data_IF_827828438817
#
_entry.id   IF_827828438817
#
_cell.length_a   1.000
_cell.length_b   1.000
_cell.length_c   1.000
_cell.angle_alpha   90.00
_cell.angle_beta   90.00
_cell.angle_gamma   90.00
#
_symmetry.space_group_name_H-M   'P 1'
#
loop_
_entity.id
_entity.type
_entity.pdbx_description
1 polymer ?
#
# COMPACT_ATOMS: atom_id res chain seq x y z
N UNK A 1 -29.24 -25.34 8.60
CA UNK A 1 -29.90 -24.40 8.27
C UNK A 1 -29.51 -23.53 7.21
N UNK A 2 -30.72 -23.38 5.60
CA UNK A 2 -29.86 -22.90 4.59
C UNK A 2 -30.00 -21.08 5.44
N UNK A 3 -29.33 -20.79 3.86
CA UNK A 3 -29.04 -19.20 3.93
C UNK A 3 -29.89 -18.46 3.54
N UNK A 4 -30.35 -17.37 4.04
CA UNK A 4 -31.57 -16.40 2.67
C UNK A 4 -30.75 -15.84 2.08
N UNK A 5 -31.94 -16.62 0.89
CA UNK A 5 -31.28 -15.84 -0.04
C UNK A 5 -31.01 -14.36 -0.54
N UNK A 6 -31.60 -13.47 -0.05
CA UNK A 6 -31.03 -12.11 0.26
C UNK A 6 -29.57 -11.96 0.40
N UNK A 7 -29.27 -12.77 1.16
CA UNK A 7 -28.00 -12.64 1.76
C UNK A 7 -26.72 -12.94 0.68
N UNK A 8 -27.27 -14.39 0.09
CA UNK A 8 -26.53 -14.64 -1.26
C UNK A 8 -26.48 -13.96 -1.61
N UNK A 9 -27.76 -13.32 -2.20
CA UNK A 9 -27.38 -12.81 -3.72
C UNK A 9 -27.01 -11.48 -3.52
N UNK A 10 -26.59 -10.64 -2.17
CA UNK A 10 -25.90 -9.69 -2.01
C UNK A 10 -24.43 -9.74 -2.31
N UNK A 11 -24.01 -11.21 -1.57
CA UNK A 11 -22.83 -11.73 -1.37
C UNK A 11 -22.16 -12.18 -2.90
N UNK A 12 -22.85 -12.88 -3.89
CA UNK A 12 -22.35 -12.97 -5.03
C UNK A 12 -22.59 -11.89 -6.15
N UNK A 13 -23.88 -10.98 -5.35
CA UNK A 13 -23.37 -9.21 -6.36
C UNK A 13 -22.52 -8.41 -5.65
N UNK A 14 -21.00 -8.80 -4.51
CA UNK A 14 -19.82 -8.51 -4.61
C UNK A 14 -18.46 -8.93 -6.00
N UNK A 15 -18.81 -10.03 -6.14
CA UNK A 15 -18.05 -10.75 -7.02
C UNK A 15 -18.31 -10.25 -8.78
N UNK A 16 -17.21 -10.15 -9.37
CA UNK A 16 -17.40 -9.49 -11.17
C UNK A 16 -17.79 -11.11 -11.75
N UNK A 17 -18.01 -10.97 -12.87
CA UNK A 17 -18.62 -12.10 -13.70
C UNK A 17 -17.94 -13.13 -13.60
N UNK A 18 -16.53 -12.68 -14.22
CA UNK A 18 -15.34 -13.49 -14.06
C UNK A 18 -15.05 -14.59 -12.72
N UNK A 19 -15.27 -13.97 -11.40
CA UNK A 19 -14.80 -14.56 -10.22
C UNK A 19 -16.25 -15.84 -10.14
N UNK A 20 -17.12 -15.43 -10.56
CA UNK A 20 -18.73 -16.01 -10.50
C UNK A 20 -18.48 -17.20 -11.20
N UNK A 21 -17.84 -17.11 -13.02
CA UNK A 21 -17.83 -18.33 -13.55
C UNK A 21 -16.54 -19.10 -12.77
N UNK A 22 -15.18 -18.48 -12.06
CA UNK A 22 -13.96 -19.39 -11.79
C UNK A 22 -15.04 -20.16 -10.45
N UNK A 23 -15.79 -19.54 -9.68
CA UNK A 23 -16.74 -20.26 -8.60
C UNK A 23 -17.70 -21.32 -9.40
N UNK A 24 -17.98 -20.99 -10.26
CA UNK A 24 -19.01 -21.89 -11.32
C UNK A 24 -18.43 -23.29 -11.60
N UNK A 25 -17.46 -22.83 -12.36
CA UNK A 25 -16.20 -24.28 -12.68
C UNK A 25 -15.87 -24.83 -11.35
N UNK A 26 -15.83 -24.37 -10.26
CA UNK A 26 -15.49 -25.31 -9.18
C UNK A 26 -16.73 -26.32 -9.01
N UNK A 27 -18.18 -25.93 -9.15
CA UNK A 27 -19.35 -26.17 -8.20
C UNK A 27 -20.17 -27.16 -9.68
N UNK A 28 -18.85 -27.19 -10.77
CA UNK A 28 -19.77 -27.85 -11.95
C UNK A 28 -21.03 -27.14 -12.37
N UNK A 29 -20.90 -25.89 -12.23
CA UNK A 29 -21.99 -25.25 -12.94
C UNK A 29 -21.74 -24.11 -14.46
N UNK A 30 -22.15 -24.94 -15.18
CA UNK A 30 -22.02 -24.46 -16.67
C UNK A 30 -23.20 -23.89 -17.51
N UNK A 31 -23.01 -22.32 -17.55
CA UNK A 31 -24.32 -21.47 -18.20
C UNK A 31 -23.18 -20.53 -18.75
N UNK A 32 -24.08 -20.80 -20.51
CA UNK A 32 -22.95 -20.01 -21.06
C UNK A 32 -23.54 -18.45 -21.49
N UNK A 33 -24.29 -17.89 -20.51
CA UNK A 33 -24.15 -16.14 -20.58
C UNK A 33 -22.96 -15.55 -19.82
N UNK A 34 -23.13 -14.32 -20.40
CA UNK A 34 -22.24 -13.06 -20.30
C UNK A 34 -22.42 -12.24 -19.20
N UNK A 35 -23.93 -12.40 -18.63
CA UNK A 35 -24.70 -11.50 -17.85
C UNK A 35 -24.22 -11.72 -16.37
N UNK A 36 -23.93 -10.99 -15.06
CA UNK A 36 -23.57 -11.11 -13.76
C UNK A 36 -24.93 -11.86 -13.28
N UNK A 37 -26.17 -11.06 -13.32
CA UNK A 37 -27.17 -11.56 -12.75
C UNK A 37 -27.86 -13.56 -13.35
N UNK A 38 -27.19 -13.83 -14.34
CA UNK A 38 -27.70 -15.11 -14.77
C UNK A 38 -26.47 -16.19 -14.03
N UNK A 39 -25.69 -15.69 -13.66
CA UNK A 39 -24.59 -16.47 -12.80
C UNK A 39 -25.25 -16.55 -11.52
N UNK A 40 -25.76 -15.40 -11.03
CA UNK A 40 -26.09 -15.23 -9.63
C UNK A 40 -27.60 -16.13 -9.26
N UNK A 41 -28.67 -15.64 -10.49
CA UNK A 41 -29.53 -16.53 -10.34
C UNK A 41 -29.57 -17.91 -10.24
N UNK A 42 -28.37 -18.26 -10.92
CA UNK A 42 -28.02 -19.98 -10.83
C UNK A 42 -27.52 -20.43 -9.61
N UNK A 43 -26.67 -19.55 -8.80
CA UNK A 43 -25.88 -19.60 -7.48
C UNK A 43 -27.30 -20.03 -6.72
N UNK A 44 -28.37 -19.17 -6.93
CA UNK A 44 -29.60 -19.15 -6.01
C UNK A 44 -30.33 -20.25 -5.89
N UNK A 45 -30.24 -20.83 -7.23
CA UNK A 45 -30.92 -22.29 -6.85
C UNK A 45 -30.40 -23.03 -6.24
N UNK A 46 -29.10 -23.63 -5.86
CA UNK A 46 -28.42 -24.40 -5.43
C UNK A 46 -28.87 -24.28 -3.93
N UNK A 47 -28.65 -25.47 -3.33
CA UNK A 47 -28.41 -25.75 -1.61
C UNK A 47 -27.38 -25.30 -1.06
N UNK A 48 -26.82 -24.01 -0.18
CA UNK A 48 -25.82 -23.37 0.14
C UNK A 48 -25.87 -23.73 1.95
N UNK A 49 -24.76 -24.17 1.96
CA UNK A 49 -24.31 -24.14 4.31
C UNK A 49 -23.90 -23.02 4.56
N UNK A 50 -24.30 -22.95 5.70
CA UNK A 50 -23.90 -21.70 6.36
C UNK A 50 -22.12 -21.78 6.21
N UNK A 51 -21.64 -23.06 6.44
CA UNK A 51 -20.08 -23.04 5.87
C UNK A 51 -19.64 -22.59 4.56
N UNK A 52 -20.45 -23.39 3.48
CA UNK A 52 -20.14 -22.70 1.77
C UNK A 52 -20.23 -21.03 1.96
N UNK A 53 -21.30 -20.47 2.68
CA UNK A 53 -21.54 -19.07 2.90
C UNK A 53 -20.17 -18.33 3.78
N UNK A 54 -19.97 -18.87 4.55
CA UNK A 54 -18.81 -18.39 5.42
C UNK A 54 -17.68 -18.50 4.23
N UNK A 55 -17.75 -19.74 3.51
CA UNK A 55 -16.22 -19.87 2.53
C UNK A 55 -16.51 -18.51 1.50
N UNK A 56 -17.39 -18.28 1.43
CA UNK A 56 -17.44 -17.18 0.05
C UNK A 56 -17.16 -16.08 0.31
N UNK A 57 -17.53 -15.80 1.93
CA UNK A 57 -17.59 -14.34 2.28
C UNK A 57 -16.09 -14.19 2.87
N UNK A 58 -15.07 -15.31 3.24
CA UNK A 58 -13.68 -15.03 3.20
C UNK A 58 -13.23 -15.24 2.22
N UNK A 59 -13.60 -15.82 0.86
CA UNK A 59 -13.09 -15.88 -0.57
C UNK A 59 -13.17 -14.11 -1.10
N UNK A 60 -14.20 -13.73 -0.73
CA UNK A 60 -14.96 -12.04 -0.98
C UNK A 60 -13.39 -11.04 -0.40
N UNK A 61 -13.61 -11.62 0.97
CA UNK A 61 -12.89 -10.41 1.90
C UNK A 61 -11.06 -10.85 0.43
N UNK A 62 -10.74 -11.72 1.05
CA UNK A 62 -9.41 -11.92 0.32
C UNK A 62 -8.86 -11.56 -0.62
N UNK A 63 -10.55 -11.65 -2.01
CA UNK A 63 -10.36 -10.52 -3.46
C UNK A 63 -10.33 -8.68 -3.35
N UNK A 64 -10.99 -8.56 -1.63
CA UNK A 64 -11.26 -6.96 -1.88
C UNK A 64 -9.82 -6.91 -1.48
N UNK A 65 -9.13 -7.63 -0.56
CA UNK A 65 -7.61 -7.48 0.09
C UNK A 65 -6.58 -6.99 -0.90
N UNK A 66 -6.51 -7.97 -2.34
CA UNK A 66 -5.83 -8.13 -3.15
C UNK A 66 -5.62 -7.13 -4.11
N UNK A 67 -7.07 -6.01 -4.36
CA UNK A 67 -6.65 -4.81 -5.32
C UNK A 67 -6.74 -3.76 -4.27
N UNK A 68 -6.54 -4.12 -3.09
CA UNK A 68 -6.06 -2.62 -2.22
C UNK A 68 -4.70 -2.10 -2.44
N UNK A 69 -4.65 -1.04 -3.07
CA UNK A 69 -3.50 -0.40 -3.08
C UNK A 69 -3.24 -0.07 -1.61
N UNK A 70 -1.69 -0.69 -1.08
CA UNK A 70 -0.61 -1.00 -0.68
C UNK A 70 0.80 0.41 -0.56
N UNK A 71 0.39 1.04 0.24
CA UNK A 71 1.51 2.80 0.82
C UNK A 71 2.22 2.10 1.79
N UNK A 72 3.03 2.62 1.62
CA UNK A 72 4.49 2.44 2.36
C UNK A 72 4.87 3.57 2.66
N UNK A 73 5.26 4.29 3.25
CA UNK A 73 5.20 5.66 3.59
C UNK A 73 7.55 5.84 5.24
N UNK A 74 7.59 6.33 5.05
CA UNK A 74 9.13 6.19 5.25
C UNK A 74 9.61 7.16 6.26
N UNK A 75 9.83 7.80 7.20
CA UNK A 75 11.00 8.36 8.01
C UNK A 75 11.88 8.07 8.87
N UNK A 76 12.81 9.06 9.02
CA UNK A 76 13.65 8.97 10.06
C UNK A 76 14.17 9.03 11.56
N UNK A 77 14.25 8.67 12.43
CA UNK A 77 13.64 9.28 13.90
C UNK A 77 14.82 9.71 14.37
N UNK A 78 14.74 11.26 14.17
CA UNK A 78 16.20 11.86 14.71
C UNK A 78 16.32 11.48 16.29
N UNK A 79 17.74 11.35 16.54
CA UNK A 79 18.58 11.25 17.83
C UNK A 79 17.53 10.32 18.49
N UNK A 80 17.82 8.85 17.81
CA UNK A 80 17.05 7.64 18.46
C UNK A 80 18.34 7.32 19.50
N UNK A 81 20.08 8.04 19.25
CA UNK A 81 20.73 7.42 19.86
C UNK A 81 20.76 8.39 21.08
N UNK A 82 19.99 9.17 21.65
CA UNK A 82 19.62 9.97 22.93
C UNK A 82 19.09 9.59 23.50
N UNK A 83 17.91 8.46 23.09
CA UNK A 83 16.52 7.95 23.77
C UNK A 83 17.83 7.12 24.93
N UNK A 84 17.19 7.20 26.38
CA UNK A 84 18.06 7.41 27.75
C UNK A 84 18.39 5.79 28.33
N UNK A 85 17.19 4.70 27.68
CA UNK A 85 17.81 3.39 28.40
C UNK A 85 18.33 2.60 27.15
N UNK A 86 19.08 1.69 27.84
CA UNK A 86 19.82 0.71 27.19
C UNK A 86 18.77 -0.57 26.15
N UNK A 87 17.00 0.42 25.81
CA UNK A 87 16.65 -0.42 24.92
C UNK A 87 15.54 0.82 24.71
N UNK A 88 15.81 1.39 22.68
CA UNK A 88 15.18 2.22 22.42
C UNK A 88 13.78 2.11 22.00
N UNK A 89 13.45 0.35 22.35
CA UNK A 89 12.35 0.23 21.55
C UNK A 89 11.60 0.04 23.18
N UNK A 90 11.43 0.04 23.95
CA UNK A 90 11.07 0.12 25.14
C UNK A 90 10.55 1.55 25.51
N UNK A 91 11.52 2.44 25.18
CA UNK A 91 11.16 4.07 25.30
C UNK A 91 10.24 4.13 24.59
N UNK A 92 10.24 4.04 23.36
CA UNK A 92 9.40 4.69 22.30
C UNK A 92 7.81 3.41 22.81
N UNK A 93 7.90 2.43 23.21
CA UNK A 93 6.63 1.88 23.27
C UNK A 93 5.92 2.41 24.36
N UNK A 94 6.48 2.91 25.91
CA UNK A 94 6.04 4.07 26.61
C UNK A 94 6.14 5.29 26.15
N UNK A 95 6.13 5.89 25.42
CA UNK A 95 5.80 6.79 24.44
C UNK A 95 4.65 6.80 23.87
N UNK A 96 4.39 5.49 23.62
CA UNK A 96 2.74 5.66 22.32
C UNK A 96 1.96 5.01 23.44
N UNK A 97 2.69 4.20 24.42
CA UNK A 97 1.24 4.19 25.66
C UNK A 97 1.35 4.66 26.36
N UNK A 98 1.58 6.47 26.40
CA UNK A 98 0.53 7.48 27.24
C UNK A 98 -0.32 7.99 25.96
N UNK A 99 -0.67 7.18 24.91
CA UNK A 99 -1.61 7.61 24.29
C UNK A 99 -1.87 6.33 23.40
N UNK A 100 -2.24 5.02 24.60
CA UNK A 100 -2.75 3.98 23.85
C UNK A 100 -4.41 4.23 23.51
N UNK A 101 -5.57 3.02 22.42
CA UNK A 101 -6.46 2.98 22.12
C UNK A 101 -7.11 3.01 23.29
N UNK A 102 -8.41 3.42 23.07
CA UNK A 102 -9.49 2.51 24.23
C UNK A 102 -10.84 1.93 23.35
N UNK A 103 -11.17 0.93 23.22
CA UNK A 103 -12.22 0.06 23.19
C UNK A 103 -13.39 0.11 23.29
N UNK A 104 -14.66 0.22 23.20
CA UNK A 104 -15.87 0.01 24.22
C UNK A 104 -16.28 -1.45 24.65
N UNK A 105 -17.18 -1.60 25.42
CA UNK A 105 -16.75 -2.99 25.80
C UNK A 105 -17.19 -4.09 25.55
N UNK A 106 -17.42 -4.05 24.08
CA UNK A 106 -17.84 -5.10 23.19
C UNK A 106 -16.70 -4.92 21.88
N UNK A 107 -15.52 -4.37 21.99
CA UNK A 107 -14.39 -4.10 21.02
C UNK A 107 -14.81 -3.45 19.71
N UNK A 108 -16.23 -3.31 19.62
CA UNK A 108 -16.42 -2.43 18.09
C UNK A 108 -16.41 -1.04 17.92
N UNK A 109 -16.35 -0.21 18.61
CA UNK A 109 -16.07 1.17 18.59
C UNK A 109 -15.12 1.37 19.31
N UNK A 110 -13.80 2.56 18.91
CA UNK A 110 -13.04 3.35 19.38
C UNK A 110 -13.87 4.74 20.30
N UNK A 111 -13.52 4.51 21.67
CA UNK A 111 -13.63 5.44 22.25
C UNK A 111 -12.85 6.62 22.92
N UNK A 112 -11.93 5.86 22.69
CA UNK A 112 -10.18 7.09 22.53
C UNK A 112 -9.69 6.91 21.65
N UNK A 113 -9.23 7.68 20.71
CA UNK A 113 -8.22 7.37 19.76
C UNK A 113 -6.76 7.03 20.22
N UNK A 114 -5.87 6.45 19.73
CA UNK A 114 -4.75 6.02 20.50
C UNK A 114 -3.85 4.89 19.60
N UNK A 115 -2.75 4.10 19.74
CA UNK A 115 -1.94 3.45 19.37
C UNK A 115 -2.23 2.15 20.03
N UNK A 116 -2.89 0.92 19.14
CA UNK A 116 -2.57 -0.41 19.94
C UNK A 116 -1.28 -1.06 19.56
N UNK A 117 -0.04 -1.47 20.13
CA UNK A 117 1.50 -1.90 20.12
C UNK A 117 0.83 -3.46 20.02
N UNK A 118 1.02 -3.85 18.93
CA UNK A 118 1.57 -5.62 18.86
C UNK A 118 2.25 -6.32 18.87
N UNK A 119 2.88 -7.06 20.20
CA UNK A 119 4.09 -7.29 20.86
C UNK A 119 4.60 -8.71 19.55
N UNK A 120 5.31 -7.85 18.59
CA UNK A 120 5.78 -8.74 17.51
C UNK A 120 7.02 -9.40 17.88
N UNK A 121 7.93 -8.16 18.13
CA UNK A 121 9.58 -9.07 18.94
C UNK A 121 10.00 -7.59 19.77
N UNK A 122 11.20 -7.79 20.09
CA UNK A 122 12.06 -7.14 21.13
C UNK A 122 13.20 -6.27 20.26
N UNK A 123 13.33 -6.70 18.84
CA UNK A 123 13.73 -5.86 18.01
C UNK A 123 12.92 -4.32 17.12
N UNK A 124 11.76 -4.91 16.37
CA UNK A 124 11.06 -4.15 16.01
C UNK A 124 9.72 -4.20 16.89
N UNK A 125 9.23 -2.83 16.69
CA UNK A 125 8.34 -2.19 17.19
C UNK A 125 7.18 -2.46 16.23
N UNK A 126 5.96 -3.09 16.54
CA UNK A 126 4.30 -3.11 15.40
C UNK A 126 3.56 -2.31 16.14
N UNK A 127 2.88 -1.95 15.45
CA UNK A 127 0.72 -1.69 15.92
C UNK A 127 0.00 -1.23 14.83
N UNK A 128 -1.22 -0.59 15.13
CA UNK A 128 -2.08 -0.11 14.45
C UNK A 128 -2.54 1.46 15.62
N UNK A 129 -2.59 2.57 14.45
CA UNK A 129 -3.25 3.95 15.79
C UNK A 129 -4.61 3.80 14.67
N UNK A 130 -5.04 4.01 15.83
CA UNK A 130 -6.96 3.68 15.44
C UNK A 130 -7.47 5.19 15.55
N UNK A 131 -7.98 6.01 14.77
CA UNK A 131 -9.11 6.78 14.75
C UNK A 131 -10.35 6.83 14.34
N UNK A 132 -11.40 7.50 14.69
CA UNK A 132 -12.48 8.04 14.89
C UNK A 132 -13.32 8.63 13.71
N UNK A 133 -13.15 8.54 13.03
CA UNK A 133 -14.48 10.40 12.49
C UNK A 133 -15.96 10.12 12.51
N UNK A 134 -16.15 10.82 13.34
CA UNK A 134 -18.17 11.55 13.28
C UNK A 134 -18.34 12.29 12.31
N UNK A 135 -19.29 11.93 11.35
CA UNK A 135 -20.08 12.15 10.09
C UNK A 135 -21.91 12.65 10.47
N UNK A 136 -22.04 13.39 9.96
CA UNK A 136 -23.55 13.30 9.74
C UNK A 136 -24.27 13.14 8.34
N UNK A 137 -24.85 12.18 8.20
CA UNK A 137 -25.70 11.81 6.99
C UNK A 137 -27.54 12.19 7.30
N UNK A 138 -28.12 12.88 6.31
CA UNK A 138 -29.14 12.88 6.26
C UNK A 138 -29.85 11.81 5.86
N UNK A 139 -30.65 11.00 6.77
CA UNK A 139 -31.21 9.57 6.12
C UNK A 139 -32.96 10.31 5.13
N UNK A 140 -33.03 8.56 4.51
CA UNK A 140 -34.48 9.15 3.59
C UNK A 140 -35.84 9.65 4.08
N UNK A 141 -35.68 10.08 5.02
CA UNK A 141 -36.72 10.75 6.18
C UNK A 141 -36.38 11.77 5.96
N UNK A 142 -35.19 12.64 6.21
CA UNK A 142 -34.38 13.70 5.98
C UNK A 142 -34.05 14.25 7.71
N UNK A 143 -33.91 13.38 8.47
CA UNK A 143 -33.05 13.44 9.64
C UNK A 143 -31.30 13.58 9.79
N UNK A 144 -31.31 14.17 10.56
CA UNK A 144 -29.61 14.23 11.15
C UNK A 144 -29.44 12.71 11.51
N UNK A 145 -28.53 12.31 11.35
CA UNK A 145 -27.88 11.00 11.79
C UNK A 145 -26.27 10.92 11.72
N UNK A 146 -25.81 10.92 13.01
CA UNK A 146 -24.45 10.96 13.45
C UNK A 146 -23.83 9.36 12.72
N UNK A 147 -23.21 8.82 12.18
CA UNK A 147 -22.70 8.20 11.65
C UNK A 147 -20.97 7.88 11.86
N UNK A 148 -20.53 6.64 12.65
CA UNK A 148 -19.19 7.34 13.13
C UNK A 148 -18.34 6.33 11.45
N UNK A 149 -17.04 6.95 11.96
CA UNK A 149 -15.78 5.50 10.80
C UNK A 149 -14.58 5.49 11.63
N UNK A 150 -14.65 3.84 11.73
CA UNK A 150 -13.26 3.94 12.51
C UNK A 150 -12.31 3.64 11.76
N UNK A 151 -11.03 3.90 11.34
CA UNK A 151 -9.98 3.84 10.78
C UNK A 151 -9.04 3.36 11.67
N UNK A 152 -8.21 2.06 11.00
CA UNK A 152 -7.02 1.63 11.49
C UNK A 152 -5.76 2.07 10.45
N UNK A 153 -4.33 2.96 10.87
CA UNK A 153 -3.27 3.07 10.16
C UNK A 153 -2.54 2.23 10.63
N UNK A 154 -1.99 1.47 10.40
CA UNK A 154 -0.37 0.42 11.23
C UNK A 154 0.65 1.21 10.51
N UNK A 155 1.50 0.93 11.40
CA UNK A 155 3.01 1.73 11.65
C UNK A 155 3.63 0.60 12.27
N UNK A 156 5.40 0.72 12.34
CA UNK A 156 6.59 0.28 12.42
C UNK A 156 7.41 1.05 12.92
N UNK A 157 8.53 0.80 14.00
CA UNK A 157 9.54 0.79 14.13
C UNK A 157 10.45 -0.37 14.20
N UNK A 158 11.86 0.70 13.39
CA UNK A 158 13.13 -0.33 13.24
C UNK A 158 14.46 0.77 14.10
N UNK A 159 14.25 0.29 14.96
CA UNK A 159 15.33 1.49 15.78
C UNK A 159 16.92 0.80 15.33
N UNK A 160 16.99 -0.10 14.86
CA UNK A 160 18.63 -0.22 14.09
C UNK A 160 18.75 0.27 13.08
N UNK A 161 17.41 0.59 12.02
CA UNK A 161 17.54 1.57 10.76
C UNK A 161 17.44 3.04 11.47
N UNK A 162 17.06 3.10 12.58
CA UNK A 162 16.40 4.47 13.49
C UNK A 162 15.16 4.89 12.11
N UNK A 163 14.32 3.91 12.07
CA UNK A 163 13.37 4.34 10.83
C UNK A 163 11.89 3.72 11.80
N UNK A 164 10.81 5.17 10.75
CA UNK A 164 9.47 4.75 11.34
C UNK A 164 8.98 4.38 9.88
N UNK A 165 8.22 3.37 10.06
CA UNK A 165 7.31 3.20 8.95
C UNK A 165 5.96 3.30 9.02
N UNK A 166 4.73 3.83 7.94
CA UNK A 166 3.37 3.93 8.25
C UNK A 166 2.82 2.79 6.91
N UNK A 167 2.17 1.80 7.00
CA UNK A 167 1.20 1.48 6.31
C UNK A 167 -0.15 2.00 5.85
N UNK A 168 -0.13 2.61 5.02
CA UNK A 168 -1.79 3.54 4.91
C UNK A 168 -2.01 3.47 3.20
N UNK A 169 -3.39 3.40 2.80
CA UNK A 169 -3.52 3.20 1.60
C UNK A 169 -3.38 4.75 1.05
N UNK A 170 -3.18 5.62 1.46
CA UNK A 170 -3.12 7.52 1.08
C UNK A 170 -1.97 8.31 2.00
N UNK A 171 -1.71 9.23 1.20
CA UNK A 171 -0.15 10.18 1.72
C UNK A 171 -0.85 10.62 3.44
N UNK A 172 -2.41 11.26 2.96
CA UNK A 172 -2.85 12.51 3.81
C UNK A 172 -3.05 11.49 5.65
N UNK A 173 -3.00 9.90 5.29
CA UNK A 173 -3.33 9.46 6.41
C UNK A 173 -1.81 9.30 7.04
N UNK A 174 -1.26 8.75 6.36
CA UNK A 174 0.53 9.31 6.78
C UNK A 174 0.96 10.26 7.01
N UNK A 175 0.68 11.34 6.60
CA UNK A 175 0.61 12.92 7.55
C UNK A 175 -0.05 13.04 8.31
N UNK A 176 -1.42 12.39 8.97
CA UNK A 176 -1.85 12.91 10.01
C UNK A 176 -1.12 12.21 11.04
N UNK A 177 -0.74 10.65 10.89
CA UNK A 177 -0.16 10.12 11.60
C UNK A 177 1.04 10.43 12.14
N UNK A 178 2.06 10.77 10.90
CA UNK A 178 3.56 11.31 11.27
C UNK A 178 3.15 12.73 12.64
N UNK A 179 1.96 13.54 12.17
CA UNK A 179 1.88 14.57 13.32
C UNK A 179 1.47 13.96 14.60
N UNK A 180 1.03 13.11 15.05
CA UNK A 180 0.57 12.12 15.93
C UNK A 180 1.67 11.42 16.62
N UNK A 181 2.82 10.80 16.57
CA UNK A 181 3.66 10.58 16.38
C UNK A 181 4.50 11.81 17.06
N UNK A 182 5.13 12.38 16.18
CA UNK A 182 5.90 14.05 16.64
C UNK A 182 5.32 14.42 18.31
N UNK A 183 3.89 14.14 17.88
CA UNK A 183 3.55 14.87 19.59
C UNK A 183 3.46 13.79 21.15
N UNK A 184 4.14 12.34 20.55
CA UNK A 184 4.98 11.45 21.81
C UNK A 184 6.18 12.28 21.92
N UNK A 185 6.46 13.06 21.16
CA UNK A 185 7.45 13.48 21.57
C UNK A 185 9.11 12.78 20.56
N UNK A 186 8.79 11.98 19.79
CA UNK A 186 10.01 11.87 18.43
C UNK A 186 9.92 12.85 17.63
N UNK A 187 10.77 12.46 17.43
CA UNK A 187 11.91 13.88 16.13
C UNK A 187 11.97 13.22 15.09
N UNK A 188 11.15 13.44 14.27
CA UNK A 188 11.39 12.69 12.82
C UNK A 188 11.55 13.88 11.55
N UNK A 189 12.54 13.01 10.46
CA UNK A 189 13.07 13.94 9.12
C UNK A 189 12.84 13.08 8.20
N UNK A 190 12.18 13.90 7.18
CA UNK A 190 11.75 13.21 5.83
C UNK A 190 13.15 12.16 5.48
N UNK A 191 12.78 10.77 4.66
CA UNK A 191 13.56 9.90 3.98
C UNK A 191 13.92 10.35 2.76
N UNK A 192 14.93 10.51 1.78
CA UNK A 192 14.99 10.54 0.97
C UNK A 192 16.19 11.07 0.34
N UNK A 193 16.45 12.08 -0.93
CA UNK A 193 17.49 12.51 -2.00
C UNK A 193 17.38 14.43 -1.62
N UNK A 194 16.65 15.12 -0.83
CA UNK A 194 16.26 16.16 -0.34
C UNK A 194 17.67 16.94 -0.24
N UNK A 195 18.40 16.54 0.99
CA UNK A 195 19.68 16.91 1.37
C UNK A 195 21.14 16.80 0.18
N UNK A 196 20.43 16.06 -0.96
CA UNK A 196 21.76 15.76 -1.52
C UNK A 196 21.55 17.08 -3.06
N UNK A 197 22.40 16.85 -3.62
CA UNK A 197 22.50 17.89 -4.81
C UNK A 197 22.18 17.30 -5.68
N UNK A 198 21.51 17.44 -6.47
CA UNK A 198 20.66 17.80 -7.79
C UNK A 198 21.30 16.39 -8.73
N UNK A 199 22.17 16.70 -9.29
CA UNK A 199 22.94 15.28 -9.74
C UNK A 199 23.34 14.17 -9.37
N UNK A 200 23.33 14.43 -8.12
CA UNK A 200 23.76 13.22 -7.05
C UNK A 200 22.18 12.29 -6.29
N UNK A 201 21.14 13.03 -6.15
CA UNK A 201 19.92 12.52 -6.10
C UNK A 201 19.30 11.78 -7.83
N UNK A 202 20.11 12.62 -9.03
CA UNK A 202 19.37 11.49 -10.04
C UNK A 202 20.27 11.02 -10.32
N UNK A 203 21.24 10.54 -9.83
CA UNK A 203 22.14 9.20 -9.85
C UNK A 203 21.54 8.49 -8.73
N UNK A 204 21.29 8.37 -7.91
CA UNK A 204 21.08 7.54 -7.23
C UNK A 204 19.22 7.08 -7.53
N UNK A 205 18.34 8.18 -8.41
CA UNK A 205 17.36 7.72 -9.04
C UNK A 205 17.37 6.41 -10.39
N UNK A 206 18.71 7.01 -10.96
CA UNK A 206 19.06 6.52 -12.09
C UNK A 206 19.55 4.56 -11.62
N UNK A 207 20.68 5.02 -10.39
CA UNK A 207 20.60 2.99 -10.50
C UNK A 207 19.55 2.31 -9.42
N UNK A 208 18.57 3.41 -8.91
CA UNK A 208 17.31 2.67 -8.19
C UNK A 208 16.45 2.03 -9.49
N UNK A 209 16.34 2.53 -10.76
CA UNK A 209 15.89 2.46 -12.12
C UNK A 209 16.18 0.54 -12.77
N UNK A 210 17.65 1.05 -12.86
CA UNK A 210 18.60 0.19 -12.92
C UNK A 210 18.49 -0.98 -12.60
N UNK A 211 18.74 -0.90 -11.23
CA UNK A 211 18.81 -2.58 -10.30
C UNK A 211 17.32 -2.76 -10.41
N UNK A 212 16.15 -2.01 -10.10
CA UNK A 212 15.06 -1.92 -10.59
C UNK A 212 14.35 -3.32 -11.74
N UNK A 213 15.31 -3.07 -12.80
CA UNK A 213 15.03 -3.78 -14.10
C UNK A 213 15.65 -5.31 -13.98
N UNK A 214 16.83 -5.17 -13.62
CA UNK A 214 18.11 -5.92 -13.03
C UNK A 214 17.29 -7.13 -12.21
N UNK A 215 16.95 -6.91 -10.78
CA UNK A 215 16.31 -7.68 -10.28
C UNK A 215 15.48 -8.26 -10.21
N UNK A 216 14.00 -7.60 -11.44
CA UNK A 216 13.16 -7.75 -11.52
C UNK A 216 13.33 -9.07 -13.14
N UNK A 217 14.77 -9.11 -13.59
CA UNK A 217 14.56 -10.04 -15.16
C UNK A 217 15.66 -11.31 -14.38
N UNK A 218 16.07 -10.84 -13.42
CA UNK A 218 16.17 -12.76 -12.32
C UNK A 218 15.17 -13.26 -11.85
N UNK A 219 14.25 -12.27 -11.48
CA UNK A 219 13.20 -13.08 -10.36
C UNK A 219 12.30 -14.05 -12.39
N UNK A 220 12.04 -13.50 -13.03
CA UNK A 220 11.61 -13.64 -13.87
C UNK A 220 12.11 -14.76 -14.89
N UNK A 221 13.58 -15.10 -15.11
CA UNK A 221 14.38 -15.54 -15.85
C UNK A 221 14.01 -17.15 -14.92
N UNK A 222 13.86 -17.36 -14.05
CA UNK A 222 12.98 -18.81 -13.28
C UNK A 222 12.02 -19.58 -14.21
N UNK A 223 11.10 -18.69 -14.69
CA UNK A 223 10.20 -19.27 -15.79
C UNK A 223 10.09 -18.58 -16.87
N UNK A 224 10.88 -19.14 -17.60
CA UNK A 224 10.89 -19.17 -19.07
C UNK A 224 9.60 -19.93 -19.90
N UNK A 225 8.55 -19.11 -20.53
CA UNK A 225 8.15 -19.49 -21.87
C UNK A 225 7.52 -18.15 -22.44
N UNK A 226 7.66 -17.48 -23.17
CA UNK A 226 6.89 -16.92 -24.51
C UNK A 226 6.64 -14.86 -23.83
N UNK A 227 7.06 -14.23 -25.56
CA UNK A 227 7.06 -13.24 -25.32
C UNK A 227 7.48 -12.10 -24.40
N UNK A 228 8.20 -11.26 -25.46
CA UNK A 228 9.17 -9.63 -25.17
C UNK A 228 8.34 -8.54 -24.37
N UNK A 229 7.61 -8.99 -23.27
CA UNK A 229 6.80 -8.06 -22.55
C UNK A 229 7.44 -7.46 -21.78
N UNK A 230 7.41 -5.92 -21.72
CA UNK A 230 8.61 -5.24 -21.14
C UNK A 230 8.13 -5.39 -19.33
N UNK A 231 9.27 -6.12 -18.54
CA UNK A 231 9.16 -6.56 -17.15
C UNK A 231 8.89 -5.16 -16.21
N UNK A 232 9.30 -4.08 -16.78
CA UNK A 232 9.63 -3.00 -16.08
C UNK A 232 8.96 -1.47 -17.23
N UNK A 233 7.99 -0.88 -17.11
CA UNK A 233 7.72 -0.09 -17.73
C UNK A 233 7.39 1.09 -16.84
N UNK A 234 8.32 2.43 -17.35
CA UNK A 234 7.50 3.76 -16.41
C UNK A 234 7.08 4.81 -17.59
N UNK A 235 5.72 4.97 -16.40
CA UNK A 235 4.54 5.48 -17.02
C UNK A 235 4.76 7.20 -16.94
N UNK A 236 5.06 7.59 -15.35
CA UNK A 236 5.29 8.58 -15.22
C UNK A 236 6.33 9.39 -14.49
N UNK A 237 7.17 10.24 -14.80
CA UNK A 237 8.28 10.97 -13.86
C UNK A 237 7.93 12.13 -13.35
N UNK A 238 8.22 12.84 -12.58
CA UNK A 238 7.89 13.72 -11.30
C UNK A 238 9.22 14.34 -11.12
N UNK A 239 9.29 15.95 -12.13
CA UNK A 239 10.67 16.41 -11.39
C UNK A 239 10.18 17.74 -10.51
N UNK A 240 11.39 17.92 -9.50
CA UNK A 240 10.69 19.26 -8.61
C UNK A 240 12.06 19.93 -9.58
N UNK A 241 11.36 21.08 -9.82
CA UNK A 241 12.27 22.29 -9.58
C UNK A 241 12.47 23.54 -9.37
N UNK A 242 13.71 24.26 -8.98
CA UNK A 242 13.58 25.33 -8.23
C UNK A 242 13.27 25.17 -6.71
N UNK A 243 13.07 23.98 -5.89
CA UNK A 243 12.42 23.35 -4.51
C UNK A 243 10.79 23.58 -4.41
N UNK A 244 10.16 23.82 -5.82
CA UNK A 244 8.84 24.28 -5.56
C UNK A 244 8.13 23.56 -6.53
N UNK A 245 8.32 23.43 -7.74
CA UNK A 245 8.05 23.28 -8.75
C UNK A 245 7.61 21.95 -9.38
N UNK A 246 6.61 21.23 -9.14
CA UNK A 246 6.67 19.58 -9.48
C UNK A 246 5.91 19.82 -11.00
N UNK A 247 6.90 19.20 -12.32
CA UNK A 247 6.44 19.11 -13.64
C UNK A 247 6.56 17.59 -13.43
N UNK A 248 5.49 16.76 -14.50
CA UNK A 248 4.96 15.70 -14.36
C UNK A 248 5.64 15.45 -16.16
N UNK A 249 6.27 14.32 -16.59
CA UNK A 249 6.53 13.70 -17.92
C UNK A 249 5.71 12.64 -17.55
N UNK A 250 4.98 12.22 -19.38
CA UNK A 250 4.36 11.11 -19.27
C UNK A 250 5.39 10.01 -20.07
N UNK A 251 5.84 9.03 -19.78
CA UNK A 251 7.11 7.96 -20.52
C UNK A 251 6.59 7.44 -21.71
N UNK A 252 4.97 7.10 -21.56
CA UNK A 252 4.61 6.06 -22.55
C UNK A 252 5.01 4.54 -22.50
N UNK A 253 5.45 4.31 -21.20
CA UNK A 253 6.21 3.37 -20.90
C UNK A 253 7.64 2.83 -21.51
N UNK A 254 8.48 3.54 -21.49
CA UNK A 254 9.81 3.84 -22.00
C UNK A 254 10.57 3.08 -20.15
N UNK A 255 11.79 2.79 -20.84
CA UNK A 255 12.84 2.38 -19.58
C UNK A 255 13.80 3.48 -18.98
N UNK A 256 14.38 4.01 -19.64
CA UNK A 256 15.19 4.82 -19.81
C UNK A 256 14.65 6.22 -19.46
N UNK A 257 14.41 6.90 -18.46
CA UNK A 257 13.91 8.11 -17.78
C UNK A 257 15.18 9.49 -18.23
N UNK A 258 16.16 8.91 -18.40
CA UNK A 258 17.36 10.48 -18.35
C UNK A 258 17.34 10.88 -20.02
N UNK A 259 17.07 9.31 -20.61
CA UNK A 259 16.92 9.59 -22.25
C UNK A 259 16.29 10.43 -22.68
N UNK A 260 14.82 10.75 -21.99
CA UNK A 260 14.00 11.12 -22.64
C UNK A 260 13.88 13.12 -22.76
N UNK A 261 14.21 13.57 -24.18
CA UNK A 261 13.98 14.66 -24.13
C UNK A 261 13.53 15.57 -22.53
N UNK A 262 12.49 15.19 -22.46
CA UNK A 262 12.06 16.10 -21.20
C UNK A 262 12.53 16.55 -20.11
N UNK A 263 12.82 15.20 -19.87
CA UNK A 263 13.27 14.76 -18.33
C UNK A 263 14.99 15.66 -18.49
N UNK A 264 15.68 15.41 -19.49
CA UNK A 264 16.83 16.08 -19.69
C UNK A 264 16.71 17.82 -19.49
N UNK A 265 16.06 18.30 -20.42
CA UNK A 265 15.43 19.75 -20.21
C UNK A 265 15.75 20.13 -19.01
N UNK A 266 14.95 19.48 -17.98
CA UNK A 266 14.60 19.89 -17.04
C UNK A 266 15.40 19.31 -16.02
N UNK A 267 16.37 18.33 -16.24
CA UNK A 267 17.33 18.15 -15.08
C UNK A 267 18.67 18.31 -15.47
N UNK A 268 19.08 18.59 -17.09
CA UNK A 268 20.38 19.22 -17.46
C UNK A 268 20.29 20.88 -17.45
N UNK A 269 19.44 21.50 -17.91
CA UNK A 269 18.79 23.08 -18.09
C UNK A 269 18.46 23.64 -17.24
N UNK A 270 17.82 23.07 -16.42
CA UNK A 270 17.02 23.68 -15.30
C UNK A 270 17.38 23.03 -13.65
N UNK A 271 18.26 22.86 -13.36
CA UNK A 271 18.86 21.63 -12.18
C UNK A 271 17.82 21.06 -11.74
N UNK A 272 17.00 20.20 -12.00
CA UNK A 272 15.55 19.31 -12.22
C UNK A 272 16.16 18.25 -11.20
N UNK A 273 15.27 18.04 -10.31
CA UNK A 273 15.84 16.71 -9.68
C UNK A 273 14.27 15.52 -9.30
N UNK A 274 14.84 14.82 -9.90
CA UNK A 274 12.96 13.50 -10.37
C UNK A 274 12.92 12.94 -8.51
N UNK A 275 11.88 13.42 -7.95
CA UNK A 275 11.33 13.12 -7.03
C UNK A 275 10.14 11.71 -6.90
N UNK A 276 9.90 11.52 -8.28
CA UNK A 276 8.82 9.73 -8.05
C UNK A 276 8.91 9.98 -9.61
N UNK A 277 8.69 8.28 -9.35
CA UNK A 277 8.35 7.39 -10.64
C UNK A 277 7.16 6.23 -10.36
N UNK A 278 6.68 6.56 -11.88
CA UNK A 278 5.14 5.61 -11.73
C UNK A 278 4.99 4.86 -12.98
N UNK A 279 4.44 3.85 -12.43
CA UNK A 279 4.67 3.02 -13.95
C UNK A 279 4.04 1.39 -13.63
N UNK A 280 4.18 0.28 -14.27
CA UNK A 280 3.85 -0.59 -14.23
C UNK A 280 4.97 -1.96 -14.36
N UNK A 281 5.17 -2.49 -13.67
CA UNK A 281 5.80 -3.89 -13.22
C UNK A 281 5.38 -5.52 -13.53
N UNK A 282 6.22 -6.20 -13.71
CA UNK A 282 5.74 -7.77 -14.16
C UNK A 282 6.52 -8.35 -12.78
N UNK A 283 5.75 -9.09 -12.11
CA UNK A 283 6.27 -9.80 -11.02
C UNK A 283 5.35 -11.37 -10.85
N UNK A 284 6.38 -12.46 -11.03
CA UNK A 284 6.14 -14.28 -11.39
C UNK A 284 4.76 -13.96 -12.22
N UNK A 285 4.68 -13.19 -12.92
CA UNK A 285 3.89 -13.25 -14.38
C UNK A 285 2.77 -12.27 -13.88
N UNK A 286 2.67 -11.82 -13.14
CA UNK A 286 1.62 -10.88 -12.61
C UNK A 286 2.00 -9.35 -12.98
N UNK A 287 0.91 -8.54 -13.24
CA UNK A 287 0.77 -6.95 -13.51
C UNK A 287 0.82 -6.29 -12.20
N UNK A 288 1.27 -5.51 -12.15
CA UNK A 288 1.48 -4.61 -11.05
C UNK A 288 1.63 -3.16 -10.89
N UNK A 289 1.05 -2.48 -10.66
CA UNK A 289 1.44 -1.10 -10.79
C UNK A 289 2.08 -0.46 -9.78
N UNK A 290 2.99 0.00 -10.01
CA UNK A 290 3.99 0.90 -9.04
C UNK A 290 4.31 2.40 -8.50
N UNK A 291 4.49 2.92 -7.76
CA UNK A 291 4.87 4.21 -7.63
C UNK A 291 5.57 4.58 -6.31
N UNK A 292 6.88 5.01 -6.78
CA UNK A 292 7.97 5.01 -5.47
C UNK A 292 8.56 6.37 -5.92
N UNK A 293 9.06 6.98 -4.76
CA UNK A 293 9.96 8.25 -4.59
C UNK A 293 9.79 8.74 -3.70
N UNK A 294 9.56 10.12 -2.92
CA UNK A 294 9.57 10.96 -1.74
C UNK A 294 8.61 12.36 -1.85
N UNK A 295 8.37 12.66 -0.99
CA UNK A 295 8.12 13.97 -1.05
C UNK A 295 8.41 14.44 0.21
N UNK A 296 8.71 16.08 0.43
CA UNK A 296 9.08 16.91 1.50
C UNK A 296 9.10 16.43 2.93
N UNK A 297 8.32 15.45 2.75
CA UNK A 297 7.80 14.76 4.44
C UNK A 297 8.31 13.03 4.19
N UNK A 298 8.30 12.62 3.75
CA UNK A 298 8.62 11.50 3.89
C UNK A 298 9.14 10.69 2.48
N UNK A 299 9.69 9.33 2.51
CA UNK A 299 10.15 8.56 1.29
C UNK A 299 8.14 7.71 1.57
N UNK A 300 8.58 7.57 0.02
CA UNK A 300 7.74 6.60 -0.14
C UNK A 300 7.25 5.81 -1.45
N UNK A 301 6.83 4.43 -1.63
CA UNK A 301 6.56 3.21 -2.22
C UNK A 301 4.91 2.80 -2.25
N UNK A 302 4.49 2.50 -3.41
CA UNK A 302 3.19 1.38 -2.88
C UNK A 302 3.08 0.88 -4.61
N UNK A 303 2.08 0.09 -4.05
CA UNK A 303 2.21 -1.43 -4.89
C UNK A 303 0.65 -1.38 -5.20
N UNK A 304 -0.34 -1.77 -6.34
CA UNK A 304 -1.37 -2.00 -6.30
C UNK A 304 -1.38 -3.48 -7.50
N UNK A 305 -1.72 -4.52 -7.28
CA UNK A 305 -2.13 -5.61 -8.03
C UNK A 305 -2.88 -4.98 -9.33
N UNK A 306 -2.94 -5.50 -10.50
CA UNK A 306 -3.43 -5.14 -11.83
C UNK A 306 -4.09 -6.55 -12.67
N UNK A 307 -5.11 -6.13 -13.27
CA UNK A 307 -5.67 -7.11 -14.03
C UNK A 307 -6.53 -8.12 -13.19
N UNK A 308 -5.99 -9.88 -13.07
CA UNK A 308 -7.22 -10.60 -12.41
C UNK A 308 -7.14 -10.69 -11.09
N UNK A 309 -7.79 -10.92 -10.10
CA UNK A 309 -8.22 -10.95 -9.03
C UNK A 309 -8.02 -12.98 -9.09
N UNK A 310 -6.75 -13.49 -7.84
CA UNK A 310 -6.33 -14.64 -7.93
C UNK A 310 -7.13 -15.23 -6.72
N UNK A 311 -7.37 -14.47 -5.62
CA UNK A 311 -7.36 -14.50 -3.90
C UNK A 311 -5.96 -14.93 -3.45
N UNK A 312 -4.55 -14.78 -4.04
CA UNK A 312 -3.80 -15.23 -4.01
C UNK A 312 -3.06 -13.64 -2.85
N UNK A 313 -2.73 -13.55 -1.93
CA UNK A 313 -2.28 -11.87 -1.11
C UNK A 313 -0.80 -12.20 -0.83
N UNK A 314 -0.33 -13.78 -1.20
CA UNK A 314 0.94 -13.71 -0.67
C UNK A 314 1.68 -13.08 -1.97
N UNK A 315 1.25 -13.29 -3.26
CA UNK A 315 2.07 -12.62 -4.09
C UNK A 315 1.97 -11.13 -4.31
N UNK A 316 0.74 -10.32 -4.06
CA UNK A 316 1.32 -9.09 -3.63
C UNK A 316 1.76 -8.63 -2.62
N UNK A 317 2.17 -9.32 -1.82
CA UNK A 317 2.92 -9.29 -0.18
C UNK A 317 4.46 -9.23 -0.67
N UNK A 318 4.66 -10.48 -1.51
CA UNK A 318 5.79 -10.64 -2.15
C UNK A 318 6.84 -9.47 -3.01
N UNK A 319 5.90 -9.05 -3.86
CA UNK A 319 5.79 -8.41 -4.64
C UNK A 319 6.07 -6.71 -4.25
N UNK A 320 5.40 -6.53 -2.74
CA UNK A 320 5.40 -5.12 -2.00
C UNK A 320 6.89 -5.28 -1.43
N UNK A 321 7.30 -6.52 -0.74
CA UNK A 321 8.73 -6.83 0.18
C UNK A 321 9.59 -6.71 -1.45
N UNK A 322 9.55 -7.00 -2.29
CA UNK A 322 10.68 -7.29 -3.51
C UNK A 322 10.57 -5.75 -3.53
N UNK A 323 9.73 -4.64 -3.68
CA UNK A 323 9.46 -3.21 -3.93
C UNK A 323 10.42 -2.47 -2.51
N UNK A 324 10.25 -2.98 -1.59
CA UNK A 324 10.48 -2.41 -0.36
C UNK A 324 11.72 -2.50 -0.11
N UNK A 325 12.60 -3.71 0.06
CA UNK A 325 13.92 -3.91 -0.46
C UNK A 325 14.68 -3.25 -0.99
N UNK A 326 14.15 -2.98 -2.67
CA UNK A 326 14.71 -2.16 -3.58
C UNK A 326 14.50 -0.50 -3.02
N UNK A 327 13.39 -0.07 -2.31
CA UNK A 327 13.52 1.00 -1.76
C UNK A 327 14.38 1.04 -0.85
N UNK A 328 14.58 0.43 -0.17
CA UNK A 328 15.24 0.38 0.97
C UNK A 328 17.07 1.15 0.88
N UNK A 329 17.47 0.04 -0.10
CA UNK A 329 18.43 -0.17 -0.68
C UNK A 329 19.52 1.16 -1.19
N UNK A 330 18.57 1.78 -1.88
CA UNK A 330 18.11 3.03 -2.55
C UNK A 330 18.00 4.80 -1.62
N UNK A 331 17.26 4.53 -1.20
CA UNK A 331 16.32 5.85 -0.57
C UNK A 331 16.74 5.54 0.94
N UNK A 332 16.86 5.01 1.57
CA UNK A 332 16.35 4.83 3.17
C UNK A 332 18.00 4.21 4.00
N UNK A 333 19.36 4.08 3.18
CA UNK A 333 20.39 4.07 3.64
C UNK A 333 20.95 5.04 3.16
N UNK A 334 21.56 5.64 3.76
CA UNK A 334 22.46 7.00 4.10
C UNK A 334 23.50 7.28 4.52
N UNK A 335 24.94 6.41 4.73
CA UNK A 335 25.96 6.25 5.08
C UNK A 335 26.35 7.45 5.14
#
# INVERSE_FOLDING_TARGET
>A
MSVPNDKLRAALGMLKLRELRDLGYERDIDISSNRKDDWVDEFLRLDWSKEQFSELIDWIVVLEQEEKSRGKYLVDIVGIESLVDDDPVEEIREKFSEMEVEFSENGSEVVSEGFEIEDNSSVELGGTYWSKTDDYILDPLGELRETSRIYGTGFGVDPDKEQFYISASLPAKAEGLLNIVERTGLSLSPVGYQDLANDEANRKMERFVEDFEIKLQENDSQERFGDFVSILQIKQVKIEVDEQSIKRIDFNGRRNIFDHPDVRMFVEDRDGRVSQIEGTMKYNGQDFFFKTGYTPKFGTYTIEKKGQRSGNLAIVEEAENFLEELYQDHFAHMD
#
